data_IF_259952089308
#
_entry.id   IF_259952089308
#
_cell.length_a   1.000
_cell.length_b   1.000
_cell.length_c   1.000
_cell.angle_alpha   90.00
_cell.angle_beta   90.00
_cell.angle_gamma   90.00
#
_symmetry.space_group_name_H-M   'P 1'
#
loop_
_entity.id
_entity.type
_entity.pdbx_description
1 polymer ?
#
# COMPACT_ATOMS: atom_id res chain seq x y z
N UNK A 1 24.85 4.07 -0.83
CA UNK A 1 24.05 3.48 -2.09
C UNK A 1 23.79 4.10 -3.30
N UNK A 2 23.36 3.56 -4.28
CA UNK A 2 23.03 4.14 -5.44
C UNK A 2 22.01 4.52 -5.44
N UNK A 3 21.14 5.05 -5.56
CA UNK A 3 19.29 5.90 -5.61
C UNK A 3 18.57 4.99 -6.19
N UNK A 4 19.33 3.68 -7.27
CA UNK A 4 18.16 2.31 -7.34
C UNK A 4 17.93 1.59 -6.91
N UNK A 5 19.13 1.50 -5.99
CA UNK A 5 19.42 0.24 -4.28
C UNK A 5 17.80 1.13 -3.69
N UNK A 6 18.19 2.03 -3.12
CA UNK A 6 16.98 2.61 -2.35
C UNK A 6 15.72 2.48 -2.94
N UNK A 7 15.21 2.45 -4.56
CA UNK A 7 14.34 2.41 -5.13
C UNK A 7 13.55 0.78 -5.07
N UNK A 8 14.41 0.09 -5.14
CA UNK A 8 14.24 -1.37 -5.04
C UNK A 8 13.63 -1.10 -3.46
N UNK A 9 14.36 -0.78 -2.48
CA UNK A 9 13.73 -1.03 -0.93
C UNK A 9 12.09 -0.77 -1.01
N UNK A 10 12.17 0.70 -1.71
CA UNK A 10 11.06 1.64 -1.87
C UNK A 10 9.68 0.40 -2.35
N UNK A 11 9.98 0.24 -3.47
CA UNK A 11 9.34 -0.75 -4.22
C UNK A 11 9.08 -2.31 -3.72
N UNK A 12 10.42 -3.27 -3.06
CA UNK A 12 9.56 -4.33 -2.23
C UNK A 12 8.36 -3.96 -1.30
N UNK A 13 8.80 -2.89 -0.10
CA UNK A 13 8.25 -2.37 0.89
C UNK A 13 6.65 -2.32 0.51
N UNK A 14 6.42 -1.43 -0.55
CA UNK A 14 5.52 -1.10 -1.20
C UNK A 14 4.54 -2.59 -1.62
N UNK A 15 4.77 -3.29 -2.65
CA UNK A 15 4.64 -4.38 -2.96
C UNK A 15 4.21 -5.29 -2.17
N UNK A 16 4.73 -5.74 -0.91
CA UNK A 16 4.69 -6.44 -0.34
C UNK A 16 3.67 -5.85 1.13
N UNK A 17 3.59 -4.54 1.59
CA UNK A 17 2.20 -4.01 2.17
C UNK A 17 0.98 -3.97 0.94
N UNK A 18 0.95 -3.89 -0.08
CA UNK A 18 -0.12 -4.14 -1.03
C UNK A 18 -0.39 -5.17 -1.36
N UNK A 19 0.28 -6.42 -1.28
CA UNK A 19 0.14 -7.97 -1.21
C UNK A 19 -0.83 -7.91 0.30
N UNK A 20 0.00 -7.63 1.37
CA UNK A 20 -0.77 -7.78 2.97
C UNK A 20 -2.10 -7.01 2.76
N UNK A 21 -2.48 -5.95 2.42
CA UNK A 21 -3.78 -5.27 2.06
C UNK A 21 -4.38 -6.27 1.52
N UNK A 22 -4.22 -6.62 0.05
CA UNK A 22 -5.08 -7.72 -1.05
C UNK A 22 -5.66 -8.99 0.31
N UNK A 23 -4.68 -9.42 0.76
CA UNK A 23 -5.12 -10.74 1.59
C UNK A 23 -5.45 -10.47 2.44
N UNK A 24 -5.24 -9.77 3.30
CA UNK A 24 -6.56 -9.02 4.40
C UNK A 24 -7.77 -8.77 4.10
N UNK A 25 -8.19 -7.94 3.26
CA UNK A 25 -9.57 -8.43 2.53
C UNK A 25 -9.82 -9.31 1.88
N UNK A 26 -9.41 -10.52 1.12
CA UNK A 26 -9.92 -11.89 0.91
C UNK A 26 -9.94 -12.53 2.23
N UNK A 27 -9.48 -11.93 3.18
CA UNK A 27 -9.47 -12.99 4.29
C UNK A 27 -11.05 -12.40 5.07
N UNK A 28 -10.81 -11.20 5.29
CA UNK A 28 -12.17 -10.54 5.39
C UNK A 28 -13.36 -10.76 4.67
N UNK A 29 -13.11 -10.88 3.59
CA UNK A 29 -14.16 -11.35 2.87
C UNK A 29 -14.93 -12.44 2.44
N UNK A 30 -13.48 -13.34 2.50
CA UNK A 30 -14.39 -15.02 2.66
C UNK A 30 -14.64 -15.65 3.82
N UNK A 31 -16.01 -16.36 3.29
CA UNK A 31 -16.75 -16.98 4.03
C UNK A 31 -16.19 -18.23 4.73
N UNK A 32 -14.97 -18.86 4.54
CA UNK A 32 -14.31 -19.86 5.02
C UNK A 32 -14.09 -19.92 6.39
N UNK A 33 -14.55 -18.75 7.57
CA UNK A 33 -14.43 -19.14 8.74
C UNK A 33 -13.40 -18.21 9.53
N UNK A 34 -12.76 -18.48 10.48
CA UNK A 34 -12.43 -17.40 11.90
C UNK A 34 -11.28 -18.05 11.53
N UNK A 35 -10.86 -18.95 10.92
CA UNK A 35 -8.97 -19.70 10.47
C UNK A 35 -8.81 -20.02 9.41
N UNK A 36 -8.78 -19.05 8.23
CA UNK A 36 -8.47 -19.81 7.28
C UNK A 36 -7.12 -19.24 6.42
N UNK A 37 -6.67 -20.14 5.26
CA UNK A 37 -5.83 -20.16 4.96
C UNK A 37 -5.01 -18.42 4.74
N UNK A 38 -5.91 -17.64 4.29
CA UNK A 38 -5.56 -16.09 4.26
C UNK A 38 -5.60 -15.44 5.53
N UNK A 39 -5.94 -16.24 6.56
CA UNK A 39 -5.22 -15.03 7.99
C UNK A 39 -3.60 -16.18 8.53
N UNK A 40 -3.84 -16.96 8.09
CA UNK A 40 -2.70 -17.15 8.28
C UNK A 40 -1.41 -16.67 7.22
N UNK A 41 -1.65 -16.53 6.40
CA UNK A 41 -0.75 -15.63 5.02
C UNK A 41 -0.65 -14.25 5.68
N UNK A 42 -1.64 -13.70 5.96
CA UNK A 42 -1.96 -12.48 6.56
C UNK A 42 -0.73 -12.28 7.90
N UNK A 43 -0.73 -12.99 8.90
CA UNK A 43 0.03 -13.15 10.01
C UNK A 43 1.54 -13.13 9.41
N UNK A 44 1.80 -14.13 8.96
CA UNK A 44 3.26 -14.44 8.16
C UNK A 44 3.61 -13.23 7.69
N UNK A 45 3.05 -12.43 6.79
CA UNK A 45 3.49 -11.43 5.77
C UNK A 45 3.60 -10.25 6.47
N UNK A 46 2.44 -9.78 7.80
CA UNK A 46 2.90 -8.48 8.60
C UNK A 46 3.95 -7.99 9.04
N UNK A 47 4.53 -8.96 9.62
CA UNK A 47 6.00 -8.71 10.41
C UNK A 47 7.44 -7.98 9.03
N UNK A 48 6.95 -8.74 7.91
CA UNK A 48 7.84 -8.11 7.27
C UNK A 48 7.16 -6.83 6.29
N UNK A 49 6.31 -6.58 6.57
CA UNK A 49 5.62 -5.58 6.02
C UNK A 49 6.28 -3.95 7.32
N UNK A 50 6.46 -4.65 8.00
CA UNK A 50 7.39 -3.37 8.69
C UNK A 50 8.50 -3.48 9.05
N UNK A 51 9.33 -4.77 8.73
CA UNK A 51 10.48 -4.99 8.53
C UNK A 51 11.08 -4.43 7.06
N UNK A 52 10.25 -4.14 6.34
CA UNK A 52 10.81 -3.47 4.57
C UNK A 52 10.33 -2.22 4.92
N UNK A 53 9.50 -1.76 5.64
CA UNK A 53 8.95 -0.22 5.97
C UNK A 53 10.14 0.38 7.04
N UNK A 54 11.12 0.21 7.68
CA UNK A 54 11.80 0.10 8.91
C UNK A 54 12.98 0.28 8.07
N UNK A 55 13.46 -0.42 7.35
CA UNK A 55 14.44 -0.62 6.15
C UNK A 55 14.51 0.42 4.77
N UNK A 56 13.48 1.07 4.70
CA UNK A 56 13.53 2.28 3.81
C UNK A 56 13.41 3.47 5.16
N UNK A 57 12.87 3.58 5.75
CA UNK A 57 13.00 4.81 6.96
C UNK A 57 14.15 5.09 7.87
N UNK A 58 14.68 4.11 7.76
CA UNK A 58 16.36 4.18 8.44
C UNK A 58 17.21 4.87 7.66
N UNK A 59 17.17 4.39 5.76
CA UNK A 59 18.18 5.37 5.02
C UNK A 59 17.51 6.66 4.49
N UNK A 60 15.96 6.72 4.23
CA UNK A 60 15.39 8.47 3.82
C UNK A 60 14.84 9.46 5.27
N UNK A 61 14.77 8.62 6.80
CA UNK A 61 13.78 9.71 7.37
C UNK A 61 12.96 8.80 7.49
N UNK A 62 11.98 9.06 8.75
CA UNK A 62 10.33 8.62 8.80
C UNK A 62 9.63 9.28 7.93
N UNK A 63 9.97 10.79 7.98
CA UNK A 63 8.99 11.87 7.52
C UNK A 63 9.08 11.38 6.27
N UNK A 64 10.36 11.06 5.04
CA UNK A 64 10.25 11.07 3.78
C UNK A 64 9.86 9.43 3.39
N UNK A 65 10.82 8.88 3.85
CA UNK A 65 10.17 7.46 3.47
C UNK A 65 8.97 7.01 3.75
N UNK A 66 8.34 7.21 4.67
CA UNK A 66 6.76 7.12 5.38
C UNK A 66 6.17 7.76 4.20
N UNK A 67 6.15 9.09 3.69
CA UNK A 67 5.38 9.86 2.99
C UNK A 67 5.73 9.32 1.17
N UNK A 68 6.62 8.77 1.07
CA UNK A 68 6.89 7.87 -0.20
C UNK A 68 6.28 6.80 -0.56
N UNK A 69 6.36 5.40 0.53
CA UNK A 69 5.67 4.55 0.43
C UNK A 69 4.30 4.55 1.25
N UNK A 70 3.72 5.38 1.81
CA UNK A 70 2.43 5.39 1.97
C UNK A 70 1.73 6.00 0.78
N UNK A 71 2.08 6.95 0.03
CA UNK A 71 1.75 7.95 -1.26
C UNK A 71 1.84 6.36 -2.13
N UNK A 72 2.81 5.56 -2.50
CA UNK A 72 2.52 4.69 -3.34
C UNK A 72 1.51 3.65 -3.34
N UNK A 73 1.68 3.48 -1.85
CA UNK A 73 0.69 2.74 -1.26
C UNK A 73 -0.76 2.41 -1.50
N UNK A 74 -1.35 4.15 -0.97
CA UNK A 74 -2.15 4.94 -1.33
C UNK A 74 -2.88 4.60 -2.97
N UNK A 75 -1.87 5.00 -4.18
CA UNK A 75 -2.19 4.86 -5.01
C UNK A 75 -2.25 3.44 -5.52
N UNK A 76 -1.51 2.67 -5.14
CA UNK A 76 -2.02 1.20 -5.75
C UNK A 76 -2.69 0.46 -5.57
N UNK A 77 -3.30 0.38 -3.83
CA UNK A 77 -4.45 -0.18 -3.14
C UNK A 77 -5.52 0.40 -4.03
N UNK A 78 -5.59 2.05 -4.15
CA UNK A 78 -6.96 1.98 -4.76
C UNK A 78 -6.89 1.34 -6.11
N UNK A 79 -5.67 1.54 -7.16
CA UNK A 79 -6.14 0.57 -8.56
C UNK A 79 -6.31 -0.92 -8.29
N UNK A 80 -5.40 -1.16 -7.20
CA UNK A 80 -6.32 -2.97 -7.16
C UNK A 80 -7.33 -3.12 -6.76
N UNK A 81 -8.04 -2.19 -5.52
CA UNK A 81 -9.52 -1.94 -5.31
C UNK A 81 -10.41 -1.98 -6.57
N UNK A 82 -10.14 -0.90 -7.17
CA UNK A 82 -10.57 -0.58 -8.54
C UNK A 82 -10.83 -1.22 -9.55
N UNK A 83 -9.62 -2.34 -10.10
CA UNK A 83 -9.17 -2.61 -11.05
C UNK A 83 -9.41 -4.73 -11.05
N UNK A 84 -8.52 -4.57 -9.85
CA UNK A 84 -8.25 -6.27 -9.23
C UNK A 84 -9.73 -6.74 -8.71
N UNK A 85 -9.96 -6.01 -7.65
CA UNK A 85 -11.43 -6.26 -6.83
C UNK A 85 -13.02 -5.95 -7.86
N UNK A 86 -12.50 -5.01 -8.43
CA UNK A 86 -13.84 -4.38 -9.42
C UNK A 86 -14.33 -3.83 -8.70
N UNK A 87 -14.64 -2.90 -8.03
CA UNK A 87 -15.23 -1.65 -7.18
C UNK A 87 -15.54 -0.70 -7.57
N UNK A 88 -15.51 -0.55 -8.96
CA UNK A 88 -16.00 0.65 -9.82
C UNK A 88 -16.88 0.95 -9.45
N UNK A 89 -18.08 -0.01 -9.15
CA UNK A 89 -19.71 0.24 -8.82
C UNK A 89 -19.95 0.84 -7.18
N UNK A 90 -18.98 0.53 -6.89
CA UNK A 90 -19.51 0.76 -5.22
C UNK A 90 -18.93 1.81 -4.54
N UNK A 91 -18.58 2.70 -5.88
CA UNK A 91 -17.48 3.61 -5.18
C UNK A 91 -18.78 4.90 -6.24
N UNK A 92 -18.81 5.81 -4.88
CA UNK A 92 -19.75 6.81 -5.42
C UNK A 92 -19.28 8.33 -5.80
N UNK A 93 -19.64 9.09 -6.69
CA UNK A 93 -19.02 10.25 -7.08
C UNK A 93 -18.34 10.98 -6.23
N UNK A 94 -18.60 11.42 -4.97
CA UNK A 94 -17.65 11.93 -4.42
C UNK A 94 -16.56 11.22 -3.48
N UNK A 95 -16.67 10.03 -3.70
CA UNK A 95 -15.60 8.64 -3.10
C UNK A 95 -14.43 9.04 -4.36
N UNK A 96 -14.73 8.98 -5.77
CA UNK A 96 -14.03 9.63 -6.59
C UNK A 96 -13.29 10.54 -6.92
N UNK A 97 -13.94 11.91 -6.49
CA UNK A 97 -13.27 12.80 -6.08
C UNK A 97 -12.40 12.69 -4.96
N UNK A 98 -13.03 12.47 -3.72
CA UNK A 98 -11.99 12.21 -2.76
C UNK A 98 -10.58 11.74 -3.40
N UNK A 99 -10.89 10.30 -3.50
CA UNK A 99 -9.45 9.71 -4.34
C UNK A 99 -8.53 10.84 -5.58
N UNK A 100 -9.03 11.25 -6.38
CA UNK A 100 -8.55 12.20 -7.40
C UNK A 100 -8.29 13.34 -6.65
N UNK A 101 -8.35 14.20 -5.41
CA UNK A 101 -7.69 14.74 -4.56
C UNK A 101 -6.33 14.59 -3.31
N UNK A 102 -6.49 12.99 -3.17
CA UNK A 102 -5.63 12.64 -2.46
C UNK A 102 -4.19 12.11 -3.19
N UNK A 103 -4.39 11.66 -4.64
CA UNK A 103 -3.97 11.63 -5.71
C UNK A 103 -3.08 13.06 -6.46
N UNK A 104 -3.76 13.67 -6.07
CA UNK A 104 -3.26 14.98 -6.35
C UNK A 104 -2.40 15.95 -5.23
N UNK A 105 -2.57 15.87 -4.10
CA UNK A 105 -2.04 15.91 -2.45
C UNK A 105 -1.19 14.80 -2.75
N UNK A 106 -1.08 13.68 -2.92
CA UNK A 106 0.52 12.92 -3.09
C UNK A 106 1.79 13.86 -3.97
N UNK A 107 0.74 13.71 -5.21
CA UNK A 107 1.98 14.37 -6.21
C UNK A 107 2.53 15.64 -5.98
N UNK A 108 1.67 16.79 -5.22
CA UNK A 108 2.14 17.78 -4.90
C UNK A 108 3.36 17.53 -3.43
N UNK A 109 3.12 16.25 -2.60
CA UNK A 109 4.32 16.14 -1.79
C UNK A 109 5.78 15.73 -2.44
N UNK A 110 5.69 15.54 -3.83
CA UNK A 110 6.71 15.29 -4.37
C UNK A 110 7.54 16.41 -5.16
N UNK A 111 6.94 17.71 -4.75
CA UNK A 111 7.66 18.21 -5.40
C UNK A 111 8.35 19.34 -4.40
N UNK A 112 9.04 18.50 -3.42
CA UNK A 112 10.30 19.14 -2.40
C UNK A 112 11.36 19.64 -3.08
N UNK A 113 11.86 21.01 -3.10
CA UNK A 113 13.16 21.64 -3.61
C UNK A 113 14.33 21.28 -2.75
#
# INVERSE_FOLDING_TARGET
MNKLEIWFYILGSVSLALLANSVSLIWATNKGGKFSIWLLLLVIISPFVFITFGLVTSKLGLSTGSAIIDSLLTISTILVGLFVFKEWGNVSAYQYAGMLLAVSGIILMQFHR
#
